data_IF_633433578552
#
_entry.id   IF_633433578552
#
_cell.length_a   1.000
_cell.length_b   1.000
_cell.length_c   1.000
_cell.angle_alpha   90.00
_cell.angle_beta   90.00
_cell.angle_gamma   90.00
#
_symmetry.space_group_name_H-M   'P 1'
#
loop_
_entity.id
_entity.type
_entity.pdbx_description
1 polymer ?
#
# COMPACT_ATOMS: atom_id res chain seq x y z
N UNK A 1 3.08 17.76 -10.12
CA UNK A 1 3.67 16.52 -9.13
C UNK A 1 4.69 16.06 -10.11
N UNK A 2 6.03 16.27 -9.81
CA UNK A 2 6.57 15.26 -10.48
C UNK A 2 7.03 14.23 -10.07
N UNK A 3 6.27 13.31 -9.67
CA UNK A 3 6.55 12.02 -9.22
C UNK A 3 6.50 10.69 -10.28
N UNK A 4 7.02 10.27 -10.14
CA UNK A 4 7.27 9.11 -11.33
C UNK A 4 6.82 7.70 -10.65
N UNK A 5 5.86 6.93 -10.98
CA UNK A 5 5.28 5.78 -10.88
C UNK A 5 5.07 4.57 -11.22
N UNK A 6 6.34 3.69 -11.27
CA UNK A 6 6.33 2.85 -12.28
C UNK A 6 5.57 1.51 -11.79
N UNK A 7 4.74 0.97 -12.86
CA UNK A 7 3.92 -0.17 -12.06
C UNK A 7 4.50 -1.78 -12.87
N UNK A 8 5.37 -2.93 -12.63
CA UNK A 8 5.68 -4.35 -13.26
C UNK A 8 4.58 -5.25 -12.71
N UNK A 9 3.92 -5.67 -13.52
CA UNK A 9 3.08 -7.22 -13.40
C UNK A 9 4.08 -8.25 -13.34
N UNK A 10 3.88 -8.98 -12.03
CA UNK A 10 4.63 -10.73 -11.83
C UNK A 10 3.85 -11.45 -12.56
N UNK A 11 2.21 -11.10 -12.25
CA UNK A 11 1.37 -12.37 -12.30
C UNK A 11 0.35 -11.87 -12.46
N UNK A 12 -0.25 -13.28 -13.68
CA UNK A 12 -1.45 -12.97 -14.72
C UNK A 12 -2.58 -12.82 -13.44
N UNK A 13 -2.55 -13.09 -12.39
CA UNK A 13 -3.83 -12.83 -11.35
C UNK A 13 -4.18 -11.71 -11.48
N UNK A 14 -3.37 -10.30 -11.57
CA UNK A 14 -4.09 -8.99 -11.64
C UNK A 14 -4.93 -8.72 -13.00
N UNK A 15 -4.92 -9.47 -13.85
CA UNK A 15 -5.78 -9.63 -14.48
C UNK A 15 -7.54 -9.69 -14.72
N UNK A 16 -7.87 -10.30 -12.94
CA UNK A 16 -8.71 -10.00 -12.25
C UNK A 16 -9.31 -8.56 -12.17
N UNK A 17 -8.34 -7.70 -11.92
CA UNK A 17 -8.96 -6.52 -11.08
C UNK A 17 -8.25 -5.47 -12.55
N UNK A 18 -9.21 -4.88 -13.47
CA UNK A 18 -8.23 -4.46 -14.65
C UNK A 18 -7.73 -2.50 -14.41
N UNK A 19 -8.78 -2.26 -13.35
CA UNK A 19 -8.43 -1.04 -12.88
C UNK A 19 -7.43 -1.10 -11.81
N UNK A 20 -7.01 -2.14 -11.68
CA UNK A 20 -5.47 -2.00 -10.31
C UNK A 20 -4.65 -0.55 -10.56
N UNK A 21 -4.04 -0.80 -11.76
CA UNK A 21 -3.43 0.49 -12.60
C UNK A 21 -3.55 1.98 -11.53
N UNK A 22 -4.62 2.04 -12.18
CA UNK A 22 -5.34 3.71 -11.96
C UNK A 22 -5.36 3.65 -10.54
N UNK A 23 -6.20 2.63 -9.81
CA UNK A 23 -6.46 2.63 -8.25
C UNK A 23 -5.21 2.75 -7.23
N UNK A 24 -4.04 2.14 -7.97
CA UNK A 24 -2.99 2.47 -6.98
C UNK A 24 -2.23 4.06 -7.54
N UNK A 25 -1.67 4.32 -8.67
CA UNK A 25 -1.64 5.61 -8.76
C UNK A 25 -2.37 6.41 -8.13
N UNK A 26 -3.75 6.55 -8.12
CA UNK A 26 -4.66 7.44 -7.23
C UNK A 26 -4.28 7.31 -5.56
N UNK A 27 -3.95 5.82 -5.22
CA UNK A 27 -3.78 6.18 -3.70
C UNK A 27 -2.22 6.41 -3.47
N UNK A 28 -1.55 5.76 -4.21
CA UNK A 28 0.00 6.42 -3.59
C UNK A 28 0.32 8.09 -4.36
N UNK A 29 -0.24 8.46 -5.32
CA UNK A 29 -0.49 10.25 -5.79
C UNK A 29 -1.21 11.00 -4.35
N UNK A 30 -2.01 10.77 -3.53
CA UNK A 30 -2.83 11.01 -2.63
C UNK A 30 -2.09 10.82 -1.35
N UNK A 31 -1.55 9.78 -1.04
CA UNK A 31 -0.35 9.59 0.03
C UNK A 31 0.71 10.62 -0.29
N UNK A 32 1.23 10.32 -1.00
CA UNK A 32 2.53 11.21 -1.33
C UNK A 32 1.78 13.02 -0.95
N UNK A 33 0.80 13.64 -2.18
CA UNK A 33 0.53 14.83 -1.78
C UNK A 33 0.29 15.05 -0.47
N UNK A 34 -0.19 14.50 0.40
CA UNK A 34 -0.41 14.41 1.82
C UNK A 34 0.47 14.98 2.38
N UNK A 35 1.81 13.94 2.38
CA UNK A 35 2.74 14.29 2.71
C UNK A 35 3.70 15.52 2.39
N UNK A 36 3.47 16.29 1.34
CA UNK A 36 3.76 17.56 0.55
C UNK A 36 5.05 17.15 -0.36
N UNK A 37 4.89 15.81 -0.35
CA UNK A 37 6.30 15.48 -1.42
C UNK A 37 5.21 15.33 -2.84
N UNK A 38 6.29 16.52 -3.66
CA UNK A 38 5.77 16.52 -5.01
C UNK A 38 6.85 16.09 -6.02
N UNK A 39 7.79 15.43 -5.85
CA UNK A 39 8.64 14.37 -6.58
C UNK A 39 9.59 13.27 -6.55
N UNK A 40 10.23 12.70 -7.08
CA UNK A 40 10.59 11.45 -6.68
C UNK A 40 10.26 10.22 -7.33
N UNK A 41 10.83 9.28 -7.51
CA UNK A 41 10.25 7.72 -8.06
C UNK A 41 9.93 6.68 -6.82
N UNK A 42 8.84 6.03 -7.25
CA UNK A 42 8.08 4.85 -6.60
C UNK A 42 7.90 3.62 -7.47
N UNK A 43 8.38 2.53 -6.93
CA UNK A 43 8.37 1.52 -8.12
C UNK A 43 7.00 0.69 -7.19
N UNK A 44 5.99 -0.17 -8.10
CA UNK A 44 5.04 -1.05 -7.46
C UNK A 44 5.15 -2.10 -8.22
N UNK A 45 5.06 -3.29 -7.31
CA UNK A 45 5.30 -4.75 -8.29
C UNK A 45 3.77 -5.01 -7.91
N UNK A 46 3.13 -5.97 -9.29
CA UNK A 46 1.94 -6.55 -8.58
C UNK A 46 2.48 -8.41 -8.57
N UNK A 47 2.54 -8.86 -7.52
CA UNK A 47 3.38 -9.87 -7.53
C UNK A 47 2.05 -11.25 -7.05
N UNK A 48 2.33 -12.23 -6.64
CA UNK A 48 1.60 -13.18 -6.40
C UNK A 48 2.40 -13.84 -5.44
N UNK A 49 1.36 -14.33 -4.24
CA UNK A 49 1.37 -14.84 -2.59
C UNK A 49 2.98 -15.29 -2.97
N UNK A 50 3.41 -16.19 -3.42
CA UNK A 50 4.64 -17.19 -3.49
C UNK A 50 5.66 -16.11 -3.41
N UNK A 51 5.86 -15.08 -4.51
CA UNK A 51 7.08 -14.14 -4.91
C UNK A 51 7.07 -13.42 -3.58
N UNK A 52 5.95 -12.69 -2.50
CA UNK A 52 6.09 -11.94 -1.56
C UNK A 52 6.26 -13.11 -0.32
N UNK A 53 5.98 -13.82 -0.67
CA UNK A 53 6.71 -14.90 0.81
C UNK A 53 8.22 -15.07 0.52
N UNK A 54 8.34 -15.47 -0.50
CA UNK A 54 9.97 -15.05 -0.75
C UNK A 54 10.45 -13.66 -0.46
N UNK A 55 10.24 -12.52 -0.96
CA UNK A 55 10.60 -11.57 -0.44
C UNK A 55 10.56 -11.37 1.24
N UNK A 56 9.31 -11.65 1.42
CA UNK A 56 9.65 -12.14 3.16
C UNK A 56 10.23 -12.17 4.54
N UNK A 57 10.63 -13.53 3.43
CA UNK A 57 11.62 -14.49 3.81
C UNK A 57 13.07 -14.43 4.17
N UNK A 58 13.73 -13.35 2.65
CA UNK A 58 14.94 -12.79 2.15
C UNK A 58 15.15 -11.89 3.08
N UNK A 59 14.40 -10.71 3.46
CA UNK A 59 14.48 -9.46 3.53
C UNK A 59 13.90 -9.09 5.17
N UNK A 60 13.18 -9.88 5.94
CA UNK A 60 12.44 -9.67 6.85
C UNK A 60 12.66 -11.14 7.45
N UNK A 61 13.19 -11.66 6.98
CA UNK A 61 13.24 -13.07 7.76
C UNK A 61 12.39 -14.00 8.28
N UNK A 62 10.77 -13.72 8.01
CA UNK A 62 9.39 -13.95 7.86
C UNK A 62 8.98 -14.94 7.02
N UNK A 63 8.99 -16.12 7.21
CA UNK A 63 8.49 -17.24 5.47
C UNK A 63 7.21 -17.18 5.91
N UNK A 64 6.40 -16.34 5.30
CA UNK A 64 5.15 -16.11 5.58
C UNK A 64 4.67 -15.48 4.17
N UNK A 65 3.73 -15.66 3.77
CA UNK A 65 2.70 -15.03 2.80
C UNK A 65 2.27 -13.04 3.65
N UNK A 66 2.09 -12.24 2.71
CA UNK A 66 1.83 -10.61 3.67
C UNK A 66 0.80 -10.18 2.27
N UNK A 67 0.36 -9.02 2.66
CA UNK A 67 -0.42 -8.40 1.55
C UNK A 67 0.08 -7.66 1.28
N UNK A 68 1.28 -6.69 1.44
CA UNK A 68 2.03 -6.11 1.39
C UNK A 68 2.80 -5.39 1.66
N UNK A 69 4.35 -5.32 0.87
CA UNK A 69 5.67 -4.84 1.48
C UNK A 69 6.28 -3.55 1.09
N UNK A 70 6.78 -2.77 1.83
CA UNK A 70 7.35 -1.32 1.69
C UNK A 70 9.14 -1.79 1.70
N UNK A 71 9.40 -1.48 0.90
CA UNK A 71 11.03 -1.19 0.82
C UNK A 71 11.47 0.42 1.06
N UNK A 72 11.80 0.94 1.33
CA UNK A 72 11.97 2.33 1.64
C UNK A 72 13.84 2.57 0.67
N UNK A 73 14.04 3.16 -0.28
CA UNK A 73 15.17 3.14 -1.06
C UNK A 73 16.01 4.13 0.08
N UNK A 74 17.68 3.87 -0.37
CA UNK A 74 18.85 4.16 0.38
C UNK A 74 19.02 5.72 0.13
N UNK A 75 19.35 6.60 0.71
CA UNK A 75 19.80 8.28 0.54
C UNK A 75 20.48 7.88 -0.56
N UNK A 76 20.17 8.34 -1.51
CA UNK A 76 21.12 8.69 -2.91
C UNK A 76 21.66 10.13 -2.93
N UNK A 77 22.87 10.15 -2.87
CA UNK A 77 23.55 11.54 -3.27
C UNK A 77 23.81 12.04 -4.47
N UNK A 78 23.39 13.54 -5.26
CA UNK A 78 23.18 13.61 -6.57
C UNK A 78 22.07 14.35 -7.15
N UNK A 79 22.41 14.91 -8.15
CA UNK A 79 20.95 15.77 -8.50
C UNK A 79 19.84 14.70 -9.07
N UNK A 80 18.97 14.93 -9.76
CA UNK A 80 18.12 14.32 -10.39
C UNK A 80 17.04 13.99 -9.70
N UNK A 81 16.26 12.99 -10.05
CA UNK A 81 14.81 12.49 -9.25
C UNK A 81 15.83 11.50 -8.44
N UNK A 82 15.23 11.56 -7.21
CA UNK A 82 15.51 10.61 -5.76
C UNK A 82 14.36 9.25 -5.61
N UNK A 83 14.60 8.13 -5.53
CA UNK A 83 14.28 6.77 -4.95
C UNK A 83 13.68 7.21 -3.82
N UNK A 84 11.70 7.22 -3.76
CA UNK A 84 11.19 6.93 -2.92
C UNK A 84 11.23 5.50 -2.08
N UNK A 85 11.03 4.58 -2.93
CA UNK A 85 11.54 3.23 -2.53
C UNK A 85 10.55 2.13 -3.54
N UNK A 86 9.71 0.88 -3.12
CA UNK A 86 9.29 -0.29 -3.89
C UNK A 86 7.98 -0.42 -3.01
N UNK A 87 7.02 -0.82 -3.51
CA UNK A 87 6.05 -1.38 -3.11
C UNK A 87 5.41 -2.62 -3.58
N UNK A 88 5.25 -3.38 -3.14
CA UNK A 88 5.11 -5.47 -3.22
C UNK A 88 3.64 -5.71 -2.95
N UNK A 89 2.71 -5.55 -4.02
CA UNK A 89 1.77 -6.40 -3.21
C UNK A 89 0.90 -7.76 -3.87
N UNK A 90 1.10 -8.82 -3.12
CA UNK A 90 0.39 -9.83 -3.13
C UNK A 90 -1.31 -9.81 -3.64
N UNK A 91 -1.55 -10.58 -5.04
CA UNK A 91 -3.02 -10.72 -5.37
C UNK A 91 -3.98 -11.36 -4.36
N UNK A 92 -3.49 -12.93 -4.36
CA UNK A 92 -4.87 -13.88 -3.50
C UNK A 92 -5.05 -13.36 -1.77
N UNK A 93 -3.92 -13.04 -1.22
CA UNK A 93 -3.83 -12.46 -0.31
C UNK A 93 -4.46 -11.16 -0.01
N UNK A 94 -4.44 -9.81 -0.95
CA UNK A 94 -5.20 -8.94 -1.27
C UNK A 94 -6.73 -9.30 -1.48
N UNK A 95 -7.11 -10.11 -1.96
CA UNK A 95 -8.49 -10.41 -2.59
C UNK A 95 -8.96 -11.54 -1.63
N UNK A 96 -8.30 -12.05 -0.83
CA UNK A 96 -9.08 -13.05 0.43
C UNK A 96 -9.03 -12.00 1.27
N UNK A 97 -8.72 -11.32 1.22
CA UNK A 97 -8.91 -9.63 2.54
C UNK A 97 -10.14 -9.40 2.45
N UNK A 98 -9.98 -8.85 1.39
CA UNK A 98 -11.32 -8.06 0.74
C UNK A 98 -12.90 -8.94 0.69
N UNK A 99 -12.46 -9.81 0.23
CA UNK A 99 -13.26 -10.97 0.25
C UNK A 99 -13.96 -11.28 1.91
N UNK A 100 -13.21 -11.58 2.66
CA UNK A 100 -13.10 -11.97 4.07
C UNK A 100 -14.18 -10.87 4.11
N UNK A 101 -13.64 -9.35 4.45
CA UNK A 101 -14.12 -7.99 4.85
C UNK A 101 -15.40 -7.72 3.88
N UNK A 102 -15.56 -8.38 3.51
CA UNK A 102 -16.66 -7.78 2.53
C UNK A 102 -16.34 -6.16 2.00
N UNK A 103 -15.34 -6.06 1.53
CA UNK A 103 -14.86 -5.15 1.09
C UNK A 103 -14.45 -4.95 -0.35
N UNK A 104 -14.61 -3.52 -1.29
CA UNK A 104 -14.10 -4.00 -2.57
C UNK A 104 -13.02 -4.03 -3.09
N UNK A 105 -12.23 -5.02 -3.82
CA UNK A 105 -11.26 -5.87 -3.71
C UNK A 105 -9.94 -4.05 -3.95
N UNK A 106 -10.67 -3.44 -5.32
CA UNK A 106 -9.79 -2.15 -5.45
C UNK A 106 -9.56 -1.26 -4.05
N UNK A 107 -11.00 -1.16 -3.42
CA UNK A 107 -10.60 -0.13 -1.87
C UNK A 107 -9.81 -0.66 -1.16
N UNK A 108 -9.57 -2.15 -1.18
CA UNK A 108 -8.67 -2.77 -0.28
C UNK A 108 -7.43 -2.50 -0.68
N UNK A 109 -6.65 -2.46 -2.27
CA UNK A 109 -5.81 -2.35 -2.91
C UNK A 109 -5.10 -1.21 -2.41
N UNK A 110 -6.74 -0.22 -2.73
CA UNK A 110 -5.95 1.45 -2.48
C UNK A 110 -5.47 1.26 -0.91
N UNK A 111 -6.18 0.83 -0.41
CA UNK A 111 -5.64 1.32 1.37
C UNK A 111 -4.17 0.43 1.73
N UNK A 112 -3.89 -0.57 0.75
CA UNK A 112 -2.56 -1.27 0.92
C UNK A 112 -1.78 0.00 0.54
N UNK A 113 -1.88 0.17 -0.97
CA UNK A 113 -1.04 1.39 -0.95
C UNK A 113 -0.59 2.10 -0.39
N UNK A 114 -1.60 3.04 0.18
CA UNK A 114 -1.69 4.17 1.07
C UNK A 114 -0.58 4.14 1.99
N UNK A 115 -0.73 2.86 2.67
CA UNK A 115 -0.20 1.94 4.10
C UNK A 115 1.30 2.02 3.48
N UNK A 116 1.65 1.27 2.56
CA UNK A 116 3.30 1.00 2.28
C UNK A 116 3.33 2.38 1.35
N UNK A 117 3.10 3.64 1.07
CA UNK A 117 3.53 4.39 0.84
C UNK A 117 3.36 5.20 1.92
N UNK A 118 2.80 5.42 2.84
CA UNK A 118 3.24 6.23 4.64
C UNK A 118 4.62 5.56 4.97
N UNK A 119 4.68 3.94 5.05
CA UNK A 119 5.94 3.44 5.34
C UNK A 119 7.28 4.04 4.71
N UNK A 120 7.16 4.42 3.11
CA UNK A 120 8.08 4.38 2.67
C UNK A 120 8.19 5.36 2.92
N UNK A 121 7.63 6.65 3.65
CA UNK A 121 7.87 8.39 3.96
C UNK A 121 8.58 8.44 5.44
N UNK A 122 8.04 7.27 6.00
CA UNK A 122 8.77 6.95 7.15
C UNK A 122 7.44 6.61 8.17
N UNK A 123 6.74 6.62 8.18
CA UNK A 123 5.35 6.24 9.19
C UNK A 123 5.61 4.68 9.85
N UNK A 124 5.65 4.10 11.01
CA UNK A 124 5.58 3.02 11.54
C UNK A 124 4.84 2.51 12.39
N UNK A 125 4.52 1.35 12.46
CA UNK A 125 3.16 1.07 13.78
C UNK A 125 4.17 0.15 14.44
N UNK A 126 5.21 0.27 14.95
CA UNK A 126 5.92 -0.28 16.44
C UNK A 126 5.32 -0.21 17.93
N UNK A 127 5.27 1.54 18.03
CA UNK A 127 4.19 1.92 18.89
C UNK A 127 2.70 1.84 18.94
N UNK A 128 2.26 2.11 19.62
CA UNK A 128 0.28 2.11 19.66
C UNK A 128 0.29 3.80 19.61
N UNK A 129 1.20 4.70 19.83
CA UNK A 129 0.60 5.90 19.27
C UNK A 129 1.10 6.18 17.73
N UNK A 130 2.62 5.53 17.26
CA UNK A 130 2.57 5.14 15.93
C UNK A 130 1.80 5.22 15.19
N UNK A 131 1.04 3.50 15.46
CA UNK A 131 0.18 2.98 15.07
C UNK A 131 -0.96 3.61 14.62
N UNK A 132 -1.30 4.75 15.54
CA UNK A 132 -2.83 4.94 15.90
C UNK A 132 -2.90 6.91 15.08
N UNK A 133 -1.07 7.27 14.81
CA UNK A 133 -1.07 8.41 13.97
C UNK A 133 -1.37 7.99 12.43
N UNK A 134 -0.64 6.45 11.91
CA UNK A 134 -0.59 6.10 10.93
C UNK A 134 -1.93 5.83 10.52
N UNK A 135 -2.49 5.44 11.02
CA UNK A 135 -4.10 4.66 10.88
C UNK A 135 -4.77 6.62 10.72
N UNK A 136 -4.61 7.02 11.45
CA UNK A 136 -5.43 8.34 11.22
C UNK A 136 -5.17 9.15 9.46
N UNK A 137 -3.26 8.99 9.08
CA UNK A 137 -3.38 9.26 8.52
C UNK A 137 -4.22 8.73 7.03
N UNK A 138 -3.98 7.08 6.93
CA UNK A 138 -4.43 6.14 6.75
C UNK A 138 -5.79 6.99 6.20
N UNK A 139 -7.19 6.77 7.30
CA UNK A 139 -8.01 7.53 7.23
C UNK A 139 -8.58 8.61 6.72
N UNK A 140 -7.73 10.32 6.79
CA UNK A 140 -7.76 10.91 6.24
C UNK A 140 -7.56 10.46 4.43
N UNK A 141 -6.58 10.15 3.89
CA UNK A 141 -5.94 10.07 2.47
C UNK A 141 -7.51 9.11 2.12
N UNK A 142 -7.66 8.25 3.13
CA UNK A 142 -8.40 7.62 1.97
C UNK A 142 -9.84 8.04 2.10
N UNK A 143 -10.41 9.01 2.77
CA UNK A 143 -11.92 9.83 2.97
C UNK A 143 -11.62 10.53 1.64
N UNK A 144 -10.50 11.26 0.68
CA UNK A 144 -10.08 12.15 0.37
C UNK A 144 -10.40 11.25 -1.43
N UNK A 145 -10.46 9.94 -1.25
CA UNK A 145 -10.93 8.93 -2.18
C UNK A 145 -11.96 8.82 -2.39
N UNK A 146 -12.86 9.18 -1.37
CA UNK A 146 -14.04 8.18 -1.46
C UNK A 146 -14.07 7.07 -0.66
N UNK A 147 -13.18 6.47 -0.14
CA UNK A 147 -12.95 5.30 0.56
C UNK A 147 -13.31 5.47 1.74
N UNK A 148 -14.37 4.55 2.28
CA UNK A 148 -14.64 4.43 3.75
C UNK A 148 -13.22 3.53 4.49
N UNK A 149 -13.50 4.68 5.93
CA UNK A 149 -11.94 3.98 6.76
C UNK A 149 -12.38 2.44 7.17
N UNK A 150 -11.35 2.18 6.86
CA UNK A 150 -10.92 0.71 6.75
C UNK A 150 -10.95 -0.15 8.18
N UNK A 151 -10.76 1.07 9.50
CA UNK A 151 -10.90 0.42 10.86
C UNK A 151 -12.12 0.79 11.75
N UNK A 152 -13.12 1.57 10.75
CA UNK A 152 -14.50 1.58 11.39
C UNK A 152 -15.11 -0.04 11.28
N UNK A 153 -14.91 -1.03 10.42
CA UNK A 153 -16.02 -2.01 9.87
C UNK A 153 -16.13 -2.43 11.37
N UNK A 154 -15.09 -2.58 11.96
CA UNK A 154 -15.19 -3.47 13.61
C UNK A 154 -16.09 -3.30 14.32
N UNK A 155 -16.15 -2.07 14.63
CA UNK A 155 -17.16 -1.05 15.31
C UNK A 155 -18.25 -1.04 15.05
N UNK A 156 -18.79 -0.77 13.41
CA UNK A 156 -19.91 -1.38 13.44
C UNK A 156 -19.81 -2.81 12.99
N UNK A 157 -20.17 -3.82 12.88
CA UNK A 157 -20.16 -5.16 13.17
C UNK A 157 -20.30 -5.12 14.45
N UNK A 158 -19.52 -4.72 15.41
CA UNK A 158 -20.12 -4.86 16.57
C UNK A 158 -21.53 -4.16 16.87
N UNK A 159 -21.24 -2.69 16.72
CA UNK A 159 -22.80 -2.23 16.84
C UNK A 159 -24.18 -2.67 16.25
N UNK A 160 -24.09 -3.35 14.90
CA UNK A 160 -24.86 -4.25 14.37
C UNK A 160 -25.60 -5.32 15.35
N UNK A 161 -24.45 -6.23 15.90
CA UNK A 161 -24.58 -7.18 16.71
C UNK A 161 -25.61 -6.72 18.21
#
# INVERSE_FOLDING_TARGET
MSVTIEIATESAAWEKLPGAEIALRRAVEAALRDARIDAGEIGIVLADDARIQALNKNFRGTDKTTNVLAFPAAKSPGHGPKPIGDIVLAYETMAREAEREGKAAEHHLMHLAVHGALHLIGFDHVEDADAEAMEARERAILATLGIADPYARHQDAGAAA
#
